data_IF_955738119111
#
_entry.id   IF_955738119111
#
_cell.length_a   1.000
_cell.length_b   1.000
_cell.length_c   1.000
_cell.angle_alpha   90.00
_cell.angle_beta   90.00
_cell.angle_gamma   90.00
#
_symmetry.space_group_name_H-M   'P 1'
#
loop_
_entity.id
_entity.type
_entity.pdbx_description
1 polymer ?
#
# COMPACT_ATOMS: atom_id res chain seq x y z
N UNK A 1 15.30 -9.78 -6.12
CA UNK A 1 15.86 -8.57 -6.48
C UNK A 1 15.15 -7.64 -6.61
N UNK A 2 13.97 -7.18 -7.63
CA UNK A 2 12.95 -6.49 -8.08
C UNK A 2 11.91 -6.29 -6.84
N UNK A 3 11.25 -7.41 -6.67
CA UNK A 3 10.14 -7.96 -5.81
C UNK A 3 10.75 -7.42 -4.42
N UNK A 4 11.61 -7.81 -3.61
CA UNK A 4 12.20 -7.36 -2.38
C UNK A 4 12.11 -5.50 -2.17
N UNK A 5 12.90 -5.04 -3.55
CA UNK A 5 13.15 -3.61 -3.27
C UNK A 5 12.06 -2.53 -3.73
N UNK A 6 10.53 -3.82 -4.11
CA UNK A 6 9.36 -3.32 -3.90
C UNK A 6 8.48 -3.10 -2.62
N UNK A 7 8.96 -4.59 -2.39
CA UNK A 7 7.92 -4.65 -0.87
C UNK A 7 8.82 -3.90 0.16
N UNK A 8 10.13 -3.81 0.43
CA UNK A 8 10.92 -2.54 1.21
C UNK A 8 10.10 -1.06 1.07
N UNK A 9 10.06 -0.68 -0.16
CA UNK A 9 9.40 0.77 -0.63
C UNK A 9 8.08 0.49 0.04
N UNK A 10 6.71 -0.12 -0.48
CA UNK A 10 5.74 -0.89 -0.19
C UNK A 10 5.41 -0.49 1.35
N UNK A 11 5.95 -1.20 1.94
CA UNK A 11 6.67 -1.36 3.61
C UNK A 11 6.70 0.51 4.01
N UNK A 12 7.86 0.63 3.39
CA UNK A 12 8.38 2.88 3.96
C UNK A 12 6.54 3.59 3.44
N UNK A 13 6.06 3.30 2.34
CA UNK A 13 5.13 4.01 1.53
C UNK A 13 3.91 3.24 2.90
N UNK A 14 3.43 2.57 3.06
CA UNK A 14 2.53 2.21 4.52
C UNK A 14 2.75 2.74 6.19
N UNK A 15 4.31 2.74 5.83
CA UNK A 15 4.47 3.31 7.59
C UNK A 15 4.12 4.75 7.53
N UNK A 16 4.27 5.35 6.70
CA UNK A 16 4.34 6.66 6.66
C UNK A 16 2.34 7.37 6.03
N UNK A 17 1.72 6.26 5.83
CA UNK A 17 0.59 6.22 5.65
C UNK A 17 -0.52 6.95 6.94
N UNK A 18 -0.40 8.09 7.31
CA UNK A 18 -1.24 8.65 8.71
C UNK A 18 -2.48 7.56 9.06
N UNK A 19 -3.23 7.35 8.10
CA UNK A 19 -4.25 6.72 8.29
C UNK A 19 -4.56 5.73 8.42
N UNK A 20 -3.23 4.47 8.44
CA UNK A 20 -3.22 3.16 8.19
C UNK A 20 -2.84 3.24 10.01
N UNK A 21 -1.73 4.32 10.24
CA UNK A 21 -0.77 4.29 11.40
C UNK A 21 -2.37 4.66 12.78
N UNK A 22 -2.89 5.60 12.38
CA UNK A 22 -4.36 6.09 13.49
C UNK A 22 -5.21 5.09 13.42
N UNK A 23 -5.34 4.09 12.32
CA UNK A 23 -6.19 2.61 12.58
C UNK A 23 -5.69 1.98 13.37
N UNK A 24 -4.15 1.70 13.28
CA UNK A 24 -3.72 0.68 14.25
C UNK A 24 -3.33 1.00 15.49
N UNK A 25 -3.30 2.58 15.94
CA UNK A 25 -2.37 2.89 17.09
C UNK A 25 -4.14 3.21 17.89
N UNK A 26 -5.04 3.41 17.17
CA UNK A 26 -6.07 3.78 17.74
C UNK A 26 -6.75 2.12 18.32
N UNK A 27 -6.19 0.41 17.88
CA UNK A 27 -6.75 -0.45 17.75
C UNK A 27 -7.81 -1.08 16.86
N UNK A 28 -8.31 -0.16 15.48
CA UNK A 28 -9.47 0.24 14.71
C UNK A 28 -9.28 -1.27 14.24
N UNK A 29 -10.86 -2.09 14.09
CA UNK A 29 -10.80 -3.35 14.02
C UNK A 29 -10.01 -4.50 14.61
N UNK A 30 -10.06 -3.99 16.02
CA UNK A 30 -9.19 -5.10 17.28
C UNK A 30 -7.87 -5.25 16.95
N UNK A 31 -7.50 -6.35 17.84
CA UNK A 31 -5.58 -6.25 18.02
C UNK A 31 -5.31 -7.15 16.74
N UNK A 32 -4.26 -7.31 16.17
CA UNK A 32 -3.46 -7.51 15.49
C UNK A 32 -3.25 -6.66 14.32
N UNK A 33 -3.54 -5.12 14.39
CA UNK A 33 -3.01 -3.97 13.49
C UNK A 33 -1.90 -3.79 12.69
N UNK A 34 -0.97 -4.86 12.95
CA UNK A 34 0.41 -5.04 12.30
C UNK A 34 0.31 -5.69 11.19
N UNK A 35 -0.60 -7.46 11.40
CA UNK A 35 -0.72 -8.36 11.33
C UNK A 35 -1.55 -7.85 9.73
N UNK A 36 -2.64 -7.01 9.94
CA UNK A 36 -3.23 -6.41 9.13
C UNK A 36 -2.38 -5.30 7.77
N UNK A 37 -1.41 -4.82 8.44
CA UNK A 37 -0.63 -3.87 7.67
C UNK A 37 0.52 -5.04 6.68
N UNK A 38 0.85 -5.95 7.24
CA UNK A 38 1.53 -7.11 6.55
C UNK A 38 0.47 -7.87 5.91
N UNK A 39 -0.60 -8.06 6.21
CA UNK A 39 -1.54 -8.66 4.50
C UNK A 39 -1.52 -7.39 3.71
N UNK A 40 -1.58 -6.42 3.86
CA UNK A 40 -2.16 -5.10 3.02
C UNK A 40 -0.90 -4.92 1.58
N UNK A 41 0.31 -5.03 2.54
CA UNK A 41 1.81 -5.35 1.70
C UNK A 41 1.64 -6.51 1.10
N UNK A 42 1.38 -7.81 1.69
CA UNK A 42 1.36 -8.88 0.45
C UNK A 42 0.67 -8.81 -0.07
N UNK A 43 -0.60 -8.28 -0.08
CA UNK A 43 -1.93 -7.93 -1.09
C UNK A 43 -1.20 -6.86 -2.25
N UNK A 44 -0.59 -5.76 -1.95
CA UNK A 44 0.08 -4.78 -2.93
C UNK A 44 1.10 -6.00 -3.73
N UNK A 45 2.71 -6.50 -2.56
CA UNK A 45 3.67 -7.23 -3.82
C UNK A 45 2.97 -8.43 -4.52
N UNK A 46 1.21 -9.13 -3.75
CA UNK A 46 1.00 -9.86 -4.98
C UNK A 46 0.45 -9.46 -6.36
N UNK A 47 -0.05 -7.98 -6.14
CA UNK A 47 -0.38 -7.62 -7.39
C UNK A 47 0.62 -6.96 -8.15
N UNK A 48 1.95 -6.55 -7.57
CA UNK A 48 2.87 -6.30 -8.41
C UNK A 48 3.66 -7.65 -9.19
N UNK A 49 3.54 -8.78 -8.61
CA UNK A 49 4.23 -10.14 -9.43
C UNK A 49 3.02 -10.64 -10.33
N UNK A 50 2.01 -10.40 -10.32
CA UNK A 50 0.95 -10.93 -11.18
C UNK A 50 0.54 -10.03 -12.89
N UNK A 51 0.56 -8.54 -12.02
CA UNK A 51 0.16 -8.16 -13.43
C UNK A 51 1.70 -7.20 -13.90
N UNK A 52 1.52 -6.65 -14.83
CA UNK A 52 2.59 -6.00 -15.84
C UNK A 52 2.58 -4.58 -15.08
N UNK A 53 1.28 -3.87 -15.10
CA UNK A 53 0.96 -2.51 -15.26
C UNK A 53 0.33 -2.65 -13.61
N UNK A 54 0.15 -2.08 -12.77
CA UNK A 54 -1.04 -1.88 -11.66
C UNK A 54 -1.89 -0.55 -11.79
N UNK A 55 -2.77 -0.49 -11.87
CA UNK A 55 -3.42 -0.06 -12.06
C UNK A 55 -3.93 1.44 -11.13
N UNK A 56 -3.45 2.57 -10.47
CA UNK A 56 -3.96 2.98 -9.31
C UNK A 56 -5.19 3.40 -9.07
N UNK A 57 -6.19 3.38 -10.16
CA UNK A 57 -8.02 3.49 -9.28
C UNK A 57 -8.17 2.38 -9.27
N UNK A 58 -7.45 1.06 -9.65
CA UNK A 58 -8.28 0.14 -8.79
C UNK A 58 -7.43 -0.58 -7.49
N UNK A 59 -5.98 -0.02 -7.67
CA UNK A 59 -5.61 -0.05 -6.52
C UNK A 59 -5.94 0.59 -5.26
N UNK A 60 -6.26 2.11 -5.56
CA UNK A 60 -6.89 2.91 -4.49
C UNK A 60 -8.27 2.54 -3.85
N UNK A 61 -9.33 1.77 -4.60
CA UNK A 61 -10.34 1.05 -4.35
C UNK A 61 -10.00 0.06 -3.36
N UNK A 62 -8.79 -0.91 -3.77
CA UNK A 62 -8.53 -2.19 -2.81
C UNK A 62 -7.97 -1.43 -1.48
N UNK A 63 -7.10 -0.23 -1.51
CA UNK A 63 -6.85 0.60 0.16
C UNK A 63 -8.08 0.78 0.60
N UNK A 64 -8.97 1.63 0.27
CA UNK A 64 -10.36 1.94 1.08
C UNK A 64 -10.84 1.22 1.55
N UNK A 65 -11.14 -0.16 0.45
CA UNK A 65 -11.75 -1.46 0.76
C UNK A 65 -11.46 -2.38 2.06
N UNK A 66 -9.86 -2.02 2.01
CA UNK A 66 -9.07 -2.56 3.11
C UNK A 66 -9.40 -2.11 4.73
N UNK A 67 -9.17 -0.56 4.29
CA UNK A 67 -8.90 -0.19 5.47
C UNK A 67 -10.42 -0.15 6.04
N UNK A 68 -11.64 -0.22 5.24
CA UNK A 68 -13.10 -0.38 5.63
C UNK A 68 -13.52 -1.90 6.33
N UNK A 69 -12.85 -2.81 5.97
CA UNK A 69 -13.20 -4.24 5.69
C UNK A 69 -12.30 -4.69 7.14
N UNK A 70 -10.73 -3.92 7.48
CA UNK A 70 -9.91 -5.04 8.08
C UNK A 70 -9.91 -3.89 9.14
N UNK A 71 -10.20 -2.52 8.94
CA UNK A 71 -9.86 -1.81 10.19
C UNK A 71 -11.53 -0.39 10.98
N UNK A 72 -12.34 -0.94 9.85
CA UNK A 72 -13.40 -0.41 10.37
C UNK A 72 -13.19 0.87 10.15
N UNK A 73 -12.42 1.71 9.24
CA UNK A 73 -12.60 3.45 9.39
C UNK A 73 -12.39 3.61 7.46
N UNK A 74 -12.86 4.78 7.15
CA UNK A 74 -12.77 4.96 5.95
C UNK A 74 -11.77 5.94 5.29
N UNK A 75 -11.03 6.48 4.78
CA UNK A 75 -10.14 7.50 5.21
C UNK A 75 -10.82 9.12 3.82
N UNK A 76 -11.23 9.37 5.17
CA UNK A 76 -12.25 10.79 4.44
C UNK A 76 -11.39 11.87 3.58
N UNK A 77 -10.42 11.30 3.37
CA UNK A 77 -9.03 12.47 2.69
C UNK A 77 -8.68 11.52 1.37
N UNK A 78 -8.06 11.99 0.42
CA UNK A 78 -7.47 11.76 -0.68
C UNK A 78 -6.27 10.81 -0.23
N UNK A 79 -5.61 10.40 0.61
CA UNK A 79 -4.73 9.44 0.73
C UNK A 79 -4.39 8.17 0.01
N UNK A 80 -5.68 7.30 0.04
CA UNK A 80 -5.85 6.26 -0.93
C UNK A 80 -5.52 6.55 -2.18
N UNK A 81 -5.91 7.73 -2.85
CA UNK A 81 -5.68 7.62 -4.33
C UNK A 81 -3.72 8.35 -4.32
N UNK A 82 -3.28 9.33 -3.17
CA UNK A 82 -2.24 9.48 -3.13
C UNK A 82 -1.25 7.78 -2.86
N UNK A 83 -1.36 7.22 -1.68
CA UNK A 83 -1.04 5.88 -1.57
C UNK A 83 -1.32 5.22 -2.95
N UNK A 84 -1.57 5.08 -3.81
CA UNK A 84 -2.25 3.90 -4.75
C UNK A 84 -1.21 4.28 -5.87
N UNK A 85 -1.18 6.03 -6.23
CA UNK A 85 -0.64 6.63 -7.03
C UNK A 85 1.05 6.69 -7.17
N UNK A 86 1.73 6.67 -6.08
CA UNK A 86 2.99 6.87 -5.74
C UNK A 86 3.48 5.17 -5.70
N UNK A 87 2.33 4.22 -4.84
CA UNK A 87 3.16 2.55 -5.25
C UNK A 87 2.83 2.35 -6.81
N UNK A 88 2.08 2.84 -7.60
CA UNK A 88 2.07 2.39 -9.20
C UNK A 88 2.99 3.06 -9.48
N UNK A 89 3.50 3.99 -8.93
CA UNK A 89 4.66 4.91 -9.84
C UNK A 89 6.24 4.03 -9.81
N UNK A 90 5.69 3.70 -8.35
CA UNK A 90 7.17 2.89 -8.07
C UNK A 90 7.63 1.63 -8.71
N UNK A 91 6.08 1.45 -8.76
CA UNK A 91 6.17 -0.22 -9.56
C UNK A 91 6.55 0.05 -10.70
N UNK A 92 6.24 1.06 -12.00
CA UNK A 92 6.79 1.50 -12.68
C UNK A 92 8.15 1.74 -13.37
N UNK A 93 8.77 2.62 -12.28
CA UNK A 93 10.38 3.00 -12.07
C UNK A 93 10.86 1.13 -11.96
N UNK A 94 10.53 0.70 -11.22
CA UNK A 94 11.44 -0.63 -11.02
C UNK A 94 11.53 -1.55 -11.83
N UNK A 95 10.35 -1.35 -13.14
CA UNK A 95 10.15 -2.01 -14.39
C UNK A 95 11.08 -1.67 -15.77
N UNK A 96 11.00 -0.27 -15.35
CA UNK A 96 11.93 0.49 -16.54
C UNK A 96 13.22 0.45 -16.01
N UNK A 97 13.89 -0.19 -14.79
CA UNK A 97 15.05 -0.19 -14.05
C UNK A 97 15.55 1.13 -14.15
N UNK A 98 14.45 2.13 -13.93
CA UNK A 98 14.70 3.44 -13.57
C UNK A 98 14.75 3.69 -11.62
N UNK A 99 15.88 3.16 -11.17
CA UNK A 99 15.43 3.02 -9.55
C UNK A 99 15.92 4.02 -9.25
N UNK A 100 16.70 5.14 -9.43
CA UNK A 100 17.47 6.28 -9.11
C UNK A 100 16.57 7.25 -8.03
N UNK A 101 15.10 7.56 -8.63
CA UNK A 101 14.60 8.06 -7.80
C UNK A 101 13.74 7.48 -6.64
N UNK A 102 13.61 6.07 -6.24
CA UNK A 102 12.29 5.58 -5.97
C UNK A 102 12.82 5.63 -4.38
N UNK A 103 13.75 5.37 -3.83
CA UNK A 103 14.46 5.34 -2.44
C UNK A 103 14.49 6.75 -1.37
#
# INVERSE_FOLDING_TARGET
EMLQLFDDAVSTILDRWTALGLAISNGWGGQGGDKRKERLQQLVSAKFAEKQEIDADELMQQLADFLLEEFHTDAQDDSCAQVAAHITMLASQLRDGNVDEAL
#
